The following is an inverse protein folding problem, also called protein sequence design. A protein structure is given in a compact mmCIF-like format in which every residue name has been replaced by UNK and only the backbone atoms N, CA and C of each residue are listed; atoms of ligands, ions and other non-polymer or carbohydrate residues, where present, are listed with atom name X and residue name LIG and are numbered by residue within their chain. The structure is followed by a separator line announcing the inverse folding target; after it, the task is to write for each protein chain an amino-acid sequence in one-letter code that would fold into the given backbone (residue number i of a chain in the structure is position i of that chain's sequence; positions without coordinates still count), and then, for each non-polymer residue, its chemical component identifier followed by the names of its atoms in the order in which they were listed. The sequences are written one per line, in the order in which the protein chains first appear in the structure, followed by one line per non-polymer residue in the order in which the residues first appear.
data_IF_214758973892
#
_entry.id   IF_214758973892
#
_cell.length_a   1.000
_cell.length_b   1.000
_cell.length_c   1.000
_cell.angle_alpha   90.00
_cell.angle_beta   90.00
_cell.angle_gamma   90.00
#
_symmetry.space_group_name_H-M   'P 1'
#
loop_
_entity.id
_entity.type
_entity.pdbx_description
1 polymer ?
#
# COMPACT_ATOMS: atom_id res chain seq x y z
N UNK A 1 -7.72 6.97 52.64
CA UNK A 1 -6.01 7.07 51.99
C UNK A 1 -6.08 6.53 50.68
N UNK A 2 -5.18 7.32 49.78
CA UNK A 2 -5.10 6.91 48.33
C UNK A 2 -3.90 6.82 47.94
N UNK A 3 -4.19 5.38 46.76
CA UNK A 3 -3.50 5.25 45.66
C UNK A 3 -3.70 4.71 44.49
N UNK A 4 -4.25 4.95 43.50
CA UNK A 4 -3.72 5.61 42.25
C UNK A 4 -2.76 4.90 41.45
N UNK A 5 -2.65 4.97 39.84
CA UNK A 5 -1.66 5.19 39.35
C UNK A 5 -0.97 4.20 38.92
N UNK A 6 -0.77 3.71 37.61
CA UNK A 6 0.33 3.33 36.62
C UNK A 6 0.93 1.91 36.34
N UNK A 7 0.14 1.32 35.73
CA UNK A 7 0.65 0.58 34.20
C UNK A 7 0.68 1.03 33.24
N UNK A 8 2.24 1.81 33.14
CA UNK A 8 1.72 1.94 31.19
C UNK A 8 3.09 1.09 30.58
N UNK A 9 1.94 1.13 29.56
CA UNK A 9 2.16 0.63 27.98
C UNK A 9 3.17 -0.22 27.26
N UNK A 10 2.81 -0.86 25.78
CA UNK A 10 3.44 -1.22 25.18
C UNK A 10 3.52 -2.80 25.06
N UNK A 11 2.65 -3.44 24.88
CA UNK A 11 2.75 -4.25 23.29
C UNK A 11 1.23 -4.46 22.86
N UNK A 12 0.92 -3.71 22.31
CA UNK A 12 0.00 -3.85 20.60
C UNK A 12 0.95 -5.27 20.22
N UNK A 13 0.54 -6.51 19.95
CA UNK A 13 0.12 -7.18 18.67
C UNK A 13 -1.07 -6.61 17.78
N UNK A 14 -0.60 -5.60 17.24
CA UNK A 14 -1.04 -5.83 16.08
C UNK A 14 -2.33 -6.68 15.28
N UNK A 15 -3.38 -6.40 15.99
CA UNK A 15 -5.14 -7.67 15.62
C UNK A 15 -5.07 -6.78 14.28
N UNK A 16 -4.18 -7.41 13.42
CA UNK A 16 -4.51 -7.33 11.56
C UNK A 16 -5.66 -8.31 11.34
N UNK A 17 -6.82 -7.99 11.62
CA UNK A 17 -7.93 -8.83 11.07
C UNK A 17 -7.49 -9.10 9.53
N UNK A 18 -7.45 -10.26 9.61
CA UNK A 18 -7.50 -11.08 7.95
C UNK A 18 -8.71 -10.77 7.58
N UNK A 19 -9.36 -10.09 7.21
CA UNK A 19 -10.85 -9.68 6.70
C UNK A 19 -9.90 -9.96 5.34
N UNK A 20 -9.83 -11.14 4.72
CA UNK A 20 -9.60 -11.63 3.22
C UNK A 20 -10.74 -10.97 2.52
N UNK A 21 -10.34 -10.17 2.13
CA UNK A 21 -11.37 -9.05 1.35
C UNK A 21 -10.91 -10.03 -0.27
N UNK A 22 -11.75 -11.07 -0.84
CA UNK A 22 -11.57 -11.64 -2.35
C UNK A 22 -10.71 -10.84 -2.98
N UNK A 23 -10.48 -9.50 -2.92
CA UNK A 23 -10.52 -8.52 -4.28
C UNK A 23 -9.16 -7.74 -3.97
N UNK A 24 -8.07 -8.14 -3.00
CA UNK A 24 -7.02 -7.92 -3.18
C UNK A 24 -6.41 -8.21 -4.31
N UNK A 25 -6.21 -7.42 -4.91
CA UNK A 25 -5.02 -7.83 -6.23
C UNK A 25 -3.71 -7.16 -6.39
N UNK A 26 -2.61 -7.53 -7.13
CA UNK A 26 -1.36 -6.84 -7.68
C UNK A 26 -1.15 -6.24 -8.46
N UNK A 27 -0.65 -5.00 -8.14
CA UNK A 27 -1.16 -3.42 -9.40
C UNK A 27 -0.35 -3.98 -10.67
N UNK A 28 0.31 -4.93 -10.61
CA UNK A 28 0.76 -5.29 -11.63
C UNK A 28 -0.37 -6.31 -12.50
N UNK A 29 -1.49 -6.68 -11.80
CA UNK A 29 -2.69 -7.90 -12.47
C UNK A 29 -3.77 -6.38 -13.59
N UNK A 30 -3.64 -5.80 -12.52
CA UNK A 30 -4.70 -4.38 -12.78
C UNK A 30 -4.60 -3.93 -14.15
N UNK A 31 -5.98 -3.91 -15.40
CA UNK A 31 -5.97 -3.44 -16.72
C UNK A 31 -5.16 -1.72 -16.76
N UNK A 32 -4.71 -1.37 -17.61
CA UNK A 32 -4.53 0.17 -17.97
C UNK A 32 -5.38 1.47 -17.57
N UNK A 33 -5.95 1.99 -17.24
CA UNK A 33 -6.69 2.74 -17.07
C UNK A 33 -7.41 2.47 -15.90
N UNK A 34 -7.53 1.58 -15.33
CA UNK A 34 -7.85 1.06 -13.98
C UNK A 34 -7.77 1.82 -12.89
N UNK A 35 -8.66 2.22 -12.05
CA UNK A 35 -8.89 2.61 -10.20
C UNK A 35 -8.67 1.79 -9.29
N UNK A 36 -7.72 1.93 -8.87
CA UNK A 36 -7.70 1.12 -7.45
C UNK A 36 -7.33 1.68 -5.95
N UNK A 37 -7.68 1.23 -5.30
CA UNK A 37 -6.78 1.66 -4.08
C UNK A 37 -6.00 0.64 -2.90
N UNK A 38 -5.04 1.37 -2.87
CA UNK A 38 -3.51 1.16 -2.06
C UNK A 38 -4.21 0.26 -0.75
N UNK A 39 -3.78 -0.43 -0.33
CA UNK A 39 -4.22 -1.88 0.37
C UNK A 39 -2.99 -1.95 1.56
N UNK A 40 -1.61 -2.01 0.88
CA UNK A 40 -0.57 -2.22 1.39
C UNK A 40 0.47 -3.02 0.65
N UNK A 41 1.64 -3.11 1.23
CA UNK A 41 2.82 -3.98 0.23
C UNK A 41 3.08 -5.03 1.02
N UNK A 42 3.79 -5.51 0.30
CA UNK A 42 4.33 -6.84 0.51
C UNK A 42 5.24 -7.19 1.59
N UNK A 43 5.17 -7.86 2.70
CA UNK A 43 6.39 -7.92 3.49
C UNK A 43 7.86 -8.18 3.40
N UNK A 44 8.16 -8.67 2.12
CA UNK A 44 9.52 -8.66 1.86
C UNK A 44 9.96 -7.31 1.16
N UNK A 45 9.61 -5.67 1.04
CA UNK A 45 9.53 -4.61 0.97
C UNK A 45 10.66 -4.03 2.39
N UNK A 46 11.90 -3.53 1.64
CA UNK A 46 12.88 -3.25 2.90
C UNK A 46 12.05 -1.90 2.90
N UNK A 47 12.18 -1.58 4.60
CA UNK A 47 11.55 0.05 5.18
C UNK A 47 11.60 1.22 4.36
N UNK A 48 13.65 1.42 3.89
CA UNK A 48 13.64 2.42 3.34
C UNK A 48 12.61 2.45 1.53
N UNK A 49 12.31 1.74 1.04
CA UNK A 49 11.81 1.28 -0.18
C UNK A 49 10.57 2.08 0.38
N UNK A 50 9.62 1.42 1.07
CA UNK A 50 8.53 1.39 1.73
C UNK A 50 8.22 3.23 2.24
N UNK A 51 9.30 3.47 2.84
CA UNK A 51 9.20 5.07 3.27
C UNK A 51 9.68 6.01 1.92
N UNK A 52 10.03 5.52 0.64
CA UNK A 52 10.59 6.14 -0.42
C UNK A 52 8.94 6.25 -1.04
N UNK A 53 8.73 4.90 -1.02
CA UNK A 53 6.97 4.87 -1.91
C UNK A 53 5.87 6.09 -1.27
N UNK A 54 5.77 5.91 -0.07
CA UNK A 54 5.44 6.84 0.81
C UNK A 54 5.53 8.36 0.37
N UNK A 55 7.04 8.36 0.63
CA UNK A 55 7.13 10.18 0.27
C UNK A 55 6.85 10.41 -1.50
N UNK A 56 6.20 9.45 -2.44
CA UNK A 56 5.43 9.93 -3.61
C UNK A 56 4.51 9.68 -3.92
N UNK A 57 3.28 9.62 -2.17
CA UNK A 57 1.88 9.31 -2.13
C UNK A 57 1.61 8.05 -2.87
N UNK A 58 2.62 7.15 -2.86
CA UNK A 58 2.09 5.67 -2.91
C UNK A 58 1.56 5.29 -1.45
N UNK A 59 0.63 5.51 -0.64
CA UNK A 59 -0.01 5.18 1.05
C UNK A 59 -0.88 4.80 0.98
N UNK A 60 -1.63 3.48 1.60
CA UNK A 60 -1.98 2.26 1.60
C UNK A 60 -3.39 3.65 2.42
N UNK A 61 -4.57 3.12 0.99
CA UNK A 61 -6.39 3.86 1.81
C UNK A 61 -6.02 5.22 0.76
N UNK A 62 -5.27 5.26 -0.32
CA UNK A 62 -4.70 5.99 -1.33
C UNK A 62 -5.37 5.82 -2.85
N UNK A 63 -5.81 6.41 -3.13
CA UNK A 63 -6.40 5.97 -5.10
C UNK A 63 -5.31 5.86 -5.84
N UNK A 64 -5.07 5.25 -6.35
CA UNK A 64 -3.85 5.29 -7.94
C UNK A 64 -5.01 4.75 -9.19
N UNK A 65 -4.41 5.48 -10.24
CA UNK A 65 -4.58 4.71 -11.58
C UNK A 65 -3.72 4.42 -12.42
N UNK A 66 -3.67 2.70 -12.97
CA UNK A 66 -3.06 2.91 -13.89
C UNK A 66 -2.94 3.56 -15.45
N UNK A 67 -1.48 3.98 -15.14
CA UNK A 67 -1.42 4.81 -17.22
C UNK A 67 -0.85 3.77 -17.52
N UNK A 68 -0.13 2.90 -17.61
CA UNK A 68 0.62 2.39 -18.47
C UNK A 68 1.00 0.91 -17.73
N UNK A 69 1.29 0.08 -18.69
CA UNK A 69 2.10 -1.13 -18.01
C UNK A 69 3.03 -1.81 -18.70
N UNK A 70 3.70 -1.27 -19.76
CA UNK A 70 4.65 -1.73 -20.75
C UNK A 70 5.10 -0.21 -21.28
N UNK A 71 6.73 0.01 -21.57
CA UNK A 71 7.39 -1.19 -21.00
C UNK A 71 7.96 -0.94 -19.18
N UNK A 72 7.53 -0.16 -18.73
CA UNK A 72 7.09 -0.01 -17.15
C UNK A 72 5.83 0.07 -16.75
N UNK A 73 5.28 0.04 -15.11
CA UNK A 73 4.24 0.40 -14.77
C UNK A 73 4.50 1.59 -14.47
N UNK A 74 3.19 3.03 -15.28
CA UNK A 74 3.12 3.90 -14.96
C UNK A 74 1.95 4.29 -14.15
N UNK A 75 2.06 4.40 -12.53
CA UNK A 75 0.86 4.83 -12.07
C UNK A 75 0.41 6.23 -12.18
N UNK A 76 -0.32 6.91 -11.87
CA UNK A 76 -0.74 8.30 -11.16
C UNK A 76 -1.58 7.70 -9.77
N UNK A 77 -1.20 8.70 -8.86
CA UNK A 77 -1.58 8.93 -7.52
C UNK A 77 -2.19 10.27 -7.50
N UNK A 78 -3.10 10.44 -7.02
CA UNK A 78 -3.42 11.99 -7.35
C UNK A 78 -3.46 13.09 -8.55
N UNK A 79 -2.46 13.01 -8.41
CA UNK A 79 -1.62 14.93 -9.75
C UNK A 79 -0.42 14.01 -9.62
N UNK A 80 0.49 13.43 -9.45
CA UNK A 80 1.37 12.82 -9.71
C UNK A 80 1.78 11.09 -10.22
N UNK A 81 2.44 11.70 -11.45
CA UNK A 81 2.55 10.14 -12.27
C UNK A 81 4.03 9.23 -11.68
N UNK A 82 3.82 7.97 -11.65
CA UNK A 82 5.07 7.90 -11.04
C UNK A 82 5.41 6.43 -11.78
N UNK A 83 6.76 5.79 -12.46
CA UNK A 83 7.27 4.85 -13.28
C UNK A 83 7.79 4.19 -12.16
N UNK A 84 7.07 3.18 -11.95
CA UNK A 84 7.31 1.32 -11.25
C UNK A 84 7.94 0.76 -11.97
N UNK A 85 8.75 -0.07 -11.28
CA UNK A 85 9.61 -1.58 -12.12
C UNK A 85 8.39 -2.13 -11.97
N UNK A 86 8.35 -3.11 -12.72
CA UNK A 86 7.42 -4.28 -12.82
C UNK A 86 7.71 -5.29 -11.66
N UNK A 87 8.81 -4.87 -10.99
CA UNK A 87 9.33 -6.26 -9.39
C UNK A 87 8.39 -5.44 -8.25
N UNK A 88 8.85 -3.56 -7.94
CA UNK A 88 7.91 -3.17 -7.07
C UNK A 88 6.51 -2.97 -7.39
N UNK A 89 5.98 -3.21 -9.04
CA UNK A 89 4.45 -3.25 -8.89
C UNK A 89 3.65 -4.42 -8.04
N UNK A 90 4.43 -5.92 -8.84
CA UNK A 90 4.06 -6.93 -8.05
C UNK A 90 4.73 -7.00 -6.52
N UNK A 91 4.87 -6.34 -5.99
CA UNK A 91 4.96 -6.14 -4.73
C UNK A 91 3.90 -5.02 -3.75
N UNK A 92 3.07 -4.34 -4.29
CA UNK A 92 2.34 -3.62 -4.03
C UNK A 92 0.42 -3.96 -4.03
N UNK A 93 -0.20 -4.39 -2.81
CA UNK A 93 -1.96 -4.74 -3.02
C UNK A 93 -2.43 -3.82 -3.04
N UNK A 94 -3.47 -3.77 -3.90
CA UNK A 94 -4.92 -3.08 -4.41
C UNK A 94 -5.98 -3.18 -4.21
N UNK A 95 -6.61 -2.76 -4.32
CA UNK A 95 -8.37 -3.01 -4.86
C UNK A 95 -8.90 -2.54 -5.33
N UNK A 96 -9.56 -3.04 -6.44
CA UNK A 96 -10.92 -2.29 -7.54
C UNK A 96 -11.78 -2.09 -7.08
N UNK A 97 -12.24 -0.73 -7.05
CA UNK A 97 -13.32 0.23 -7.05
C UNK A 97 -13.85 0.15 -7.60
#
# INVERSE_FOLDING_TARGET
MTLNWSLRKKTDPISQKENIDPSINLLSDLETNSLAQIKGFAPSLSVKLKAHLQAYGIIPGNTLRVQQKKPVTVVQVEHTEIALETELAKSIYVEIN
#
